data_IF_436926487418
#
_entry.id   IF_436926487418
#
_cell.length_a   1.000
_cell.length_b   1.000
_cell.length_c   1.000
_cell.angle_alpha   90.00
_cell.angle_beta   90.00
_cell.angle_gamma   90.00
#
_symmetry.space_group_name_H-M   'P 1'
#
loop_
_entity.id
_entity.type
_entity.pdbx_description
1 polymer ?
#
# COMPACT_ATOMS: atom_id res chain seq x y z
N UNK A 1 -12.75 3.37 -3.84
CA UNK A 1 -12.20 3.46 -5.86
C UNK A 1 -11.56 2.33 -5.64
N UNK A 2 -9.94 2.33 -5.36
CA UNK A 2 -9.33 0.84 -5.00
C UNK A 2 -9.64 -0.19 -4.92
N UNK A 3 -10.03 -0.17 -3.34
CA UNK A 3 -10.78 -1.56 -2.67
C UNK A 3 -12.04 -1.85 -3.24
N UNK A 4 -12.85 -1.20 -4.14
CA UNK A 4 -13.92 -1.84 -4.72
C UNK A 4 -13.46 -2.42 -5.86
N UNK A 5 -12.72 -1.73 -6.49
CA UNK A 5 -11.99 -2.34 -8.14
C UNK A 5 -11.27 -3.75 -7.75
N UNK A 6 -10.51 -3.58 -6.53
CA UNK A 6 -10.24 -5.28 -6.41
C UNK A 6 -11.62 -6.41 -6.05
N UNK A 7 -12.40 -5.55 -4.80
CA UNK A 7 -13.55 -6.36 -4.61
C UNK A 7 -14.16 -6.88 -6.34
N UNK A 8 -14.58 -6.39 -7.20
CA UNK A 8 -15.18 -6.57 -8.76
C UNK A 8 -14.07 -7.54 -9.38
N UNK A 9 -12.85 -7.40 -9.25
CA UNK A 9 -11.76 -8.57 -10.01
C UNK A 9 -12.05 -9.99 -9.15
N UNK A 10 -11.66 -9.93 -7.78
CA UNK A 10 -12.21 -10.90 -7.12
C UNK A 10 -13.35 -11.57 -7.36
N UNK A 11 -13.88 -11.04 -7.93
CA UNK A 11 -15.75 -11.10 -7.66
C UNK A 11 -15.82 -11.82 -9.07
N UNK A 12 -15.30 -11.46 -9.91
CA UNK A 12 -14.70 -11.76 -11.44
C UNK A 12 -14.09 -13.52 -11.50
N UNK A 13 -12.90 -13.41 -11.36
CA UNK A 13 -12.95 -14.85 -10.74
C UNK A 13 -13.66 -15.84 -9.80
N UNK A 14 -14.52 -15.36 -9.45
CA UNK A 14 -15.11 -16.16 -8.26
C UNK A 14 -14.83 -16.68 -6.99
N UNK A 15 -13.72 -15.88 -6.60
CA UNK A 15 -13.52 -15.70 -4.72
C UNK A 15 -14.31 -14.65 -4.09
N UNK A 16 -14.30 -14.90 -3.22
CA UNK A 16 -14.67 -14.46 -1.93
C UNK A 16 -13.84 -13.43 -1.42
N UNK A 17 -14.17 -11.87 -1.61
CA UNK A 17 -13.21 -10.91 -1.49
C UNK A 17 -13.33 -10.65 0.61
N UNK A 18 -12.35 -10.58 0.86
CA UNK A 18 -12.51 -10.42 2.45
C UNK A 18 -12.38 -9.37 2.80
N UNK A 19 -14.22 -9.77 3.71
CA UNK A 19 -14.63 -8.36 4.43
C UNK A 19 -13.74 -7.14 5.20
N UNK A 20 -13.85 -6.41 5.82
CA UNK A 20 -13.30 -5.62 6.29
C UNK A 20 -13.62 -6.04 7.98
N UNK A 21 -12.51 -6.19 8.98
CA UNK A 21 -12.87 -6.15 10.18
C UNK A 21 -13.54 -4.86 11.00
N UNK A 22 -14.44 -5.18 12.22
CA UNK A 22 -14.73 -4.59 12.66
C UNK A 22 -14.03 -3.28 13.66
N UNK A 23 -12.36 -4.03 13.57
CA UNK A 23 -11.42 -3.13 13.54
C UNK A 23 -10.25 -3.47 13.77
N UNK A 24 -8.97 -3.04 14.01
CA UNK A 24 -7.81 -3.02 13.37
C UNK A 24 -7.01 -2.80 14.72
N UNK A 25 -5.87 -3.25 14.78
CA UNK A 25 -4.96 -2.96 15.47
C UNK A 25 -3.68 -2.02 14.78
N UNK A 26 -3.59 -0.59 15.21
CA UNK A 26 -3.04 0.01 14.39
C UNK A 26 -1.41 -0.25 14.90
N UNK A 27 -0.72 -0.30 14.07
CA UNK A 27 1.21 -0.98 14.10
C UNK A 27 1.94 -0.03 14.69
N UNK A 28 1.21 0.93 15.61
CA UNK A 28 1.76 1.96 16.34
C UNK A 28 1.22 2.85 17.04
N UNK A 29 1.64 3.12 18.23
CA UNK A 29 0.47 4.37 18.61
C UNK A 29 0.69 5.75 18.40
N UNK A 30 -0.59 6.32 18.21
CA UNK A 30 -0.50 7.65 17.83
C UNK A 30 -1.29 8.55 18.72
N UNK A 31 -0.34 9.39 19.31
CA UNK A 31 -0.85 10.58 19.93
C UNK A 31 -0.82 12.10 19.79
N UNK A 32 -0.96 11.84 18.80
CA UNK A 32 -0.79 13.27 18.13
C UNK A 32 -0.76 13.31 16.14
N UNK A 33 -0.16 14.51 15.88
CA UNK A 33 -0.52 14.89 14.30
C UNK A 33 0.48 14.26 13.60
N UNK A 34 1.62 14.16 14.12
CA UNK A 34 2.87 13.80 13.77
C UNK A 34 2.82 12.29 13.76
N UNK A 35 2.54 11.46 14.71
CA UNK A 35 2.19 9.97 14.79
C UNK A 35 1.50 9.66 14.07
N UNK A 36 -0.02 10.47 13.69
CA UNK A 36 -0.63 10.34 12.70
C UNK A 36 0.01 10.77 10.92
N UNK A 37 0.90 11.31 10.85
CA UNK A 37 1.14 11.09 9.82
C UNK A 37 2.18 10.36 9.34
N UNK A 38 2.80 9.44 10.16
CA UNK A 38 3.96 7.99 10.47
C UNK A 38 3.25 7.39 10.19
N UNK A 39 1.65 7.27 10.89
CA UNK A 39 1.13 5.57 10.48
C UNK A 39 0.51 6.15 9.24
N UNK A 40 0.24 7.03 8.90
CA UNK A 40 -0.13 6.97 6.97
C UNK A 40 0.64 6.46 6.44
N UNK A 41 2.77 6.96 6.68
CA UNK A 41 3.51 6.75 5.76
C UNK A 41 3.90 5.32 5.96
N UNK A 42 3.28 4.87 7.04
CA UNK A 42 3.48 3.01 7.37
C UNK A 42 2.98 2.09 6.56
N UNK A 43 1.42 3.22 6.82
CA UNK A 43 0.64 2.36 5.85
C UNK A 43 0.52 2.22 4.44
N UNK A 44 1.03 3.05 4.00
CA UNK A 44 1.55 2.82 2.69
C UNK A 44 2.48 2.35 2.05
N UNK A 45 3.58 2.23 3.16
CA UNK A 45 4.73 1.55 2.57
C UNK A 45 3.96 -0.11 2.72
N UNK A 46 3.36 -0.13 3.73
CA UNK A 46 2.88 -1.89 3.89
C UNK A 46 1.89 -2.12 2.60
N UNK A 47 1.09 -1.17 2.20
CA UNK A 47 0.59 -1.27 1.39
C UNK A 47 1.62 -1.41 -0.80
N UNK A 48 2.03 -0.60 -0.35
CA UNK A 48 3.34 -0.92 -1.47
C UNK A 48 4.43 -2.18 -1.55
N UNK A 49 4.29 -2.99 0.03
CA UNK A 49 4.60 -4.37 -0.16
C UNK A 49 3.57 -5.18 -0.55
N UNK A 50 2.38 -5.21 -0.23
CA UNK A 50 1.25 -6.20 -0.32
C UNK A 50 0.90 -5.71 -2.66
N UNK A 51 1.21 -4.79 -3.14
CA UNK A 51 0.80 -4.37 -4.41
C UNK A 51 2.26 -5.08 -5.04
N UNK A 52 3.35 -5.31 -4.17
CA UNK A 52 4.42 -6.27 -5.12
C UNK A 52 4.19 -7.28 -5.57
N UNK A 53 4.06 -8.21 -4.13
CA UNK A 53 3.65 -9.59 -3.89
C UNK A 53 2.20 -9.75 -5.15
N UNK A 54 1.29 -9.00 -5.57
CA UNK A 54 0.35 -8.70 -6.14
C UNK A 54 1.08 -9.32 -7.60
N UNK A 55 1.56 -8.03 -7.64
CA UNK A 55 2.21 -7.83 -9.36
C UNK A 55 3.50 -8.91 -9.78
N UNK A 56 3.95 -9.52 -8.53
CA UNK A 56 5.03 -10.89 -8.93
C UNK A 56 4.00 -12.20 -9.12
N UNK A 57 2.93 -12.29 -8.53
CA UNK A 57 1.62 -13.93 -8.41
C UNK A 57 0.79 -13.40 -9.60
N UNK A 58 0.58 -12.30 -10.22
CA UNK A 58 -0.42 -12.14 -11.26
C UNK A 58 -0.04 -12.74 -12.36
N UNK A 59 -0.80 -13.82 -13.00
CA UNK A 59 -1.12 -14.36 -14.18
C UNK A 59 -1.30 -13.52 -15.42
N UNK A 60 -2.27 -12.72 -15.49
CA UNK A 60 -2.45 -11.72 -16.60
C UNK A 60 -1.91 -10.74 -16.44
N UNK A 61 -1.12 -9.87 -17.70
CA UNK A 61 -0.93 -8.44 -18.06
C UNK A 61 -1.49 -7.25 -17.15
N UNK A 62 -2.80 -7.62 -17.38
CA UNK A 62 -3.81 -6.41 -16.89
C UNK A 62 -3.83 -6.57 -15.54
N UNK A 63 -3.38 -7.72 -14.94
CA UNK A 63 -3.46 -7.59 -13.71
C UNK A 63 -2.65 -7.04 -13.31
N UNK A 64 -1.31 -7.34 -13.61
CA UNK A 64 0.52 -6.88 -12.76
C UNK A 64 0.24 -5.27 -13.35
N UNK A 65 -0.49 -4.90 -14.56
CA UNK A 65 -0.36 -3.34 -14.15
C UNK A 65 -1.21 -2.36 -13.56
N UNK A 66 -2.59 -2.79 -13.44
CA UNK A 66 -2.98 -2.77 -12.22
C UNK A 66 -2.56 -2.46 -10.57
N UNK A 67 -1.45 -4.00 -10.62
CA UNK A 67 -1.03 -3.81 -9.42
C UNK A 67 0.42 -3.26 -9.52
N UNK A 68 1.15 -2.80 -10.32
CA UNK A 68 1.85 -1.98 -10.67
C UNK A 68 1.79 -0.74 -10.54
N UNK A 69 0.51 -0.08 -10.96
CA UNK A 69 -0.06 0.78 -10.54
C UNK A 69 -0.56 1.29 -9.62
N UNK A 70 -1.28 0.71 -8.90
CA UNK A 70 -1.36 0.63 -7.05
C UNK A 70 -0.17 0.28 -6.23
N UNK A 71 0.59 0.14 -6.57
CA UNK A 71 2.12 -0.24 -6.00
C UNK A 71 2.70 1.59 -6.03
N UNK A 72 2.78 1.78 -7.12
CA UNK A 72 3.23 3.32 -7.81
C UNK A 72 2.46 4.47 -7.01
N UNK A 73 1.49 4.56 -6.79
CA UNK A 73 0.94 5.33 -6.33
C UNK A 73 0.43 5.43 -4.72
N UNK A 74 1.24 4.50 -4.07
CA UNK A 74 1.10 3.81 -2.72
C UNK A 74 2.58 4.96 -2.40
N UNK A 75 3.55 3.86 -3.15
CA UNK A 75 5.09 4.56 -2.84
C UNK A 75 4.91 6.03 -2.71
N UNK A 76 4.14 6.85 -3.97
CA UNK A 76 3.79 7.97 -3.72
C UNK A 76 3.77 8.74 -2.84
N UNK A 77 2.28 8.08 -2.21
CA UNK A 77 1.67 8.78 -1.06
C UNK A 77 2.54 8.89 0.11
N UNK A 78 3.25 7.40 0.46
CA UNK A 78 4.53 7.39 1.47
C UNK A 78 5.59 8.61 1.29
N UNK A 79 6.02 8.99 0.22
CA UNK A 79 7.25 9.88 -0.02
C UNK A 79 5.87 11.22 0.40
N UNK A 80 5.14 11.45 -0.24
CA UNK A 80 4.30 12.63 0.26
C UNK A 80 3.99 13.24 1.70
N UNK A 81 3.96 11.68 3.24
CA UNK A 81 3.69 11.68 4.24
C UNK A 81 5.57 12.05 4.45
N UNK A 82 6.30 11.39 4.40
CA UNK A 82 7.41 11.72 4.78
C UNK A 82 7.84 13.00 4.61
N UNK A 83 7.74 14.50 2.99
CA UNK A 83 8.20 15.24 2.97
C UNK A 83 7.44 16.01 4.48
N UNK A 84 5.81 16.20 4.91
CA UNK A 84 5.17 16.51 5.48
C UNK A 84 5.82 16.30 7.04
N UNK A 85 6.31 15.34 7.18
CA UNK A 85 7.11 15.22 8.60
C UNK A 85 8.43 15.21 8.59
N UNK A 86 9.03 16.00 7.15
CA UNK A 86 10.41 16.13 7.43
C UNK A 86 11.44 14.99 7.65
N UNK A 87 10.75 13.81 7.22
CA UNK A 87 11.74 12.72 7.63
C UNK A 87 12.57 12.31 6.78
N UNK A 88 13.69 11.54 6.90
CA UNK A 88 15.09 10.96 6.02
C UNK A 88 15.06 10.01 5.89
N UNK A 89 15.17 9.23 5.46
CA UNK A 89 15.30 9.52 4.27
C UNK A 89 13.45 9.45 3.25
N UNK A 90 13.55 10.30 2.47
CA UNK A 90 12.05 10.61 1.96
C UNK A 90 11.59 9.94 0.99
N UNK A 91 12.15 9.05 0.37
CA UNK A 91 12.17 7.58 -0.46
C UNK A 91 12.57 6.46 0.09
N UNK A 92 12.18 5.32 0.75
CA UNK A 92 12.78 4.28 0.95
C UNK A 92 13.25 3.83 -0.48
N UNK A 93 14.47 3.09 -0.64
CA UNK A 93 14.69 2.55 -2.14
C UNK A 93 14.12 1.41 -1.80
N UNK A 94 13.50 0.90 -3.43
CA UNK A 94 12.73 -0.12 -4.22
C UNK A 94 13.82 -1.25 -3.45
N UNK A 95 13.55 -2.08 -3.03
CA UNK A 95 14.29 -3.57 -2.28
C UNK A 95 14.50 -4.23 -3.75
N UNK A 96 16.16 -4.62 -3.36
CA UNK A 96 16.92 -4.71 -4.57
C UNK A 96 17.58 -3.28 -5.34
N UNK A 97 17.77 -1.94 -4.90
CA UNK A 97 18.68 -0.90 -4.90
C UNK A 97 19.47 -0.68 -3.66
N UNK A 98 20.79 -1.19 -3.93
CA UNK A 98 21.54 -1.48 -2.77
C UNK A 98 21.26 -0.34 -1.58
N UNK A 99 21.93 -1.18 -0.61
CA UNK A 99 22.74 -0.56 0.74
C UNK A 99 24.10 -0.85 0.28
#
# INVERSE_FOLDING_TARGET
>A
QRRDDVIAMLAARKVNAPVAAAGYQLPLVVGGPADAARLAARMENDCAGAWRVVAEHAETAEDRAFASTALVQSAVMGARWNRVLGAWPITTSFPGGND
#
